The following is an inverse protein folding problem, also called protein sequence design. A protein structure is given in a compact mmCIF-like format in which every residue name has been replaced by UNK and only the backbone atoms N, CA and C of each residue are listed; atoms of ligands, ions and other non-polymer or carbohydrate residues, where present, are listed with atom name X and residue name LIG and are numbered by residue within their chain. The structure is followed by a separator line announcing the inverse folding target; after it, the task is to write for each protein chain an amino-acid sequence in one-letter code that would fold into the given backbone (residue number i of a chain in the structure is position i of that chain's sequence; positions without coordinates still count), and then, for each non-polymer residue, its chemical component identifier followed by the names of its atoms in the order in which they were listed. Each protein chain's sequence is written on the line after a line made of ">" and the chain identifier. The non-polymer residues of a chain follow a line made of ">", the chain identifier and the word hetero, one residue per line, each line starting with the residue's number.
data_IF_560846635134
#
_entry.id   IF_560846635134
#
_cell.length_a   1.000
_cell.length_b   1.000
_cell.length_c   1.000
_cell.angle_alpha   90.00
_cell.angle_beta   90.00
_cell.angle_gamma   90.00
#
_symmetry.space_group_name_H-M   'P 1'
#
loop_
_entity.id
_entity.type
_entity.pdbx_description
1 polymer ?
#
# COMPACT_ATOMS: atom_id res chain seq x y z
N UNK A 1 19.86 39.78 0.98
CA UNK A 1 19.45 38.69 0.97
C UNK A 1 20.17 37.58 -0.05
N UNK A 2 20.99 36.55 0.10
CA UNK A 2 21.07 35.48 -1.03
C UNK A 2 21.23 34.06 0.03
N UNK A 3 20.91 33.74 1.11
CA UNK A 3 21.30 32.88 2.35
C UNK A 3 19.79 31.92 2.08
N UNK A 4 18.66 32.50 2.76
CA UNK A 4 17.61 31.37 2.38
C UNK A 4 17.58 30.39 1.33
N UNK A 5 17.94 30.92 -0.07
CA UNK A 5 17.96 29.81 -1.08
C UNK A 5 19.49 29.05 -1.12
N UNK A 6 20.07 29.21 -0.27
CA UNK A 6 21.53 28.22 -0.37
C UNK A 6 21.05 26.71 0.85
N UNK A 7 20.08 27.45 1.97
CA UNK A 7 19.72 26.65 2.79
C UNK A 7 18.70 25.43 2.90
N UNK A 8 17.96 26.19 1.48
CA UNK A 8 17.15 25.47 0.83
C UNK A 8 17.38 24.04 -0.01
N UNK A 9 18.21 24.10 -0.66
CA UNK A 9 19.14 23.77 -1.71
C UNK A 9 20.15 22.37 -0.90
N UNK A 10 20.44 22.81 0.56
CA UNK A 10 21.25 21.83 1.36
C UNK A 10 20.44 20.88 1.87
N UNK A 11 19.22 21.43 2.54
CA UNK A 11 18.14 20.74 3.13
C UNK A 11 17.48 20.16 2.20
N UNK A 12 17.33 20.33 1.07
CA UNK A 12 16.75 18.78 -0.20
C UNK A 12 17.90 18.26 -0.42
N UNK A 13 19.21 18.89 -0.20
CA UNK A 13 20.25 17.53 -0.49
C UNK A 13 20.26 16.42 0.69
N UNK A 14 20.32 17.21 1.58
CA UNK A 14 20.14 16.04 3.09
C UNK A 14 18.72 15.03 3.34
N UNK A 15 17.91 15.63 2.95
CA UNK A 15 16.80 14.77 2.72
C UNK A 15 16.50 13.47 2.12
N UNK A 16 17.02 14.58 0.75
CA UNK A 16 17.18 13.29 -0.20
C UNK A 16 18.24 12.22 0.04
N UNK A 17 19.36 12.53 1.08
CA UNK A 17 20.36 11.43 1.23
C UNK A 17 19.45 10.70 2.39
N UNK A 18 18.73 11.15 3.36
CA UNK A 18 18.07 10.90 4.32
C UNK A 18 17.41 9.12 3.92
N UNK A 19 16.06 9.90 3.00
CA UNK A 19 15.26 8.95 2.07
C UNK A 19 15.94 7.97 1.39
N UNK A 20 17.22 7.78 0.60
CA UNK A 20 17.70 6.95 0.14
C UNK A 20 18.22 6.07 1.28
N UNK A 21 19.00 6.33 2.21
CA UNK A 21 19.44 6.02 3.14
C UNK A 21 18.73 4.62 3.90
N UNK A 22 17.51 5.41 4.26
CA UNK A 22 16.26 4.59 4.99
C UNK A 22 15.52 3.60 3.98
N UNK A 23 15.37 4.06 2.55
CA UNK A 23 14.99 2.93 2.30
C UNK A 23 15.91 1.94 1.64
N UNK A 24 17.16 2.15 1.46
CA UNK A 24 18.05 1.28 1.35
C UNK A 24 18.25 -0.56 3.00
N UNK A 25 18.06 0.38 4.28
CA UNK A 25 17.95 -0.31 5.54
C UNK A 25 16.36 -0.84 4.89
N UNK A 26 15.50 -0.27 4.76
CA UNK A 26 14.35 -1.11 4.72
C UNK A 26 14.00 -1.72 3.71
N UNK A 27 14.73 -1.92 2.71
CA UNK A 27 14.63 -3.05 1.72
C UNK A 27 15.50 -4.08 1.99
N UNK A 28 16.51 -4.08 2.64
CA UNK A 28 17.20 -5.22 3.21
C UNK A 28 16.59 -5.68 4.03
N UNK A 29 15.68 -5.39 5.35
CA UNK A 29 15.04 -5.86 6.04
C UNK A 29 13.98 -6.72 5.23
N UNK A 30 13.37 -5.94 4.63
CA UNK A 30 12.24 -7.05 3.43
C UNK A 30 13.21 -8.01 2.96
N UNK A 31 13.93 -8.00 2.36
CA UNK A 31 14.34 -9.18 1.95
C UNK A 31 14.84 -10.54 2.90
N UNK A 32 15.77 -9.78 4.31
CA UNK A 32 15.59 -10.74 5.32
C UNK A 32 14.48 -11.18 6.00
N UNK A 33 13.47 -10.56 5.34
CA UNK A 33 11.95 -11.34 6.03
C UNK A 33 11.65 -12.23 5.16
N UNK A 34 11.25 -11.90 3.74
CA UNK A 34 11.28 -12.85 2.79
C UNK A 34 12.13 -14.42 2.97
N UNK A 35 13.54 -14.15 2.96
CA UNK A 35 14.07 -15.61 3.18
C UNK A 35 13.62 -15.99 4.65
N UNK A 36 13.50 -15.93 5.59
CA UNK A 36 12.37 -15.98 6.76
C UNK A 36 11.50 -16.84 6.58
N UNK A 37 10.86 -16.23 5.50
CA UNK A 37 9.58 -16.70 5.87
C UNK A 37 9.12 -17.59 4.62
N UNK A 38 10.33 -17.60 3.64
CA UNK A 38 10.01 -18.77 2.69
C UNK A 38 10.77 -19.88 3.57
N UNK A 39 11.89 -19.87 4.56
CA UNK A 39 12.41 -21.17 5.42
C UNK A 39 11.56 -21.63 6.48
N UNK A 40 10.45 -20.80 6.91
CA UNK A 40 9.21 -20.77 7.39
C UNK A 40 8.46 -21.83 6.98
N UNK A 41 8.57 -22.96 7.47
CA UNK A 41 7.70 -24.21 7.21
C UNK A 41 5.95 -24.24 7.67
N UNK A 42 6.03 -23.44 8.82
CA UNK A 42 4.81 -23.21 9.65
C UNK A 42 3.86 -22.32 8.84
N UNK A 43 4.46 -21.38 8.48
CA UNK A 43 3.26 -20.49 7.93
C UNK A 43 2.69 -20.72 6.12
N UNK A 44 3.08 -21.98 5.81
CA UNK A 44 2.84 -22.21 4.26
C UNK A 44 2.39 -21.08 3.39
N UNK A 45 3.38 -20.40 3.65
CA UNK A 45 3.30 -19.24 2.36
C UNK A 45 3.87 -19.87 1.32
N UNK A 46 2.83 -19.44 -0.16
CA UNK A 46 3.40 -19.96 -1.05
C UNK A 46 4.25 -18.78 -1.31
N UNK A 47 5.68 -19.73 -1.89
CA UNK A 47 7.04 -18.67 -2.39
C UNK A 47 6.51 -17.65 -3.84
N UNK A 48 6.17 -18.14 -4.52
CA UNK A 48 5.50 -17.03 -5.15
C UNK A 48 4.74 -15.87 -5.18
N UNK A 49 3.79 -15.81 -4.16
CA UNK A 49 3.15 -14.91 -3.48
C UNK A 49 3.82 -13.96 -2.40
N UNK A 50 4.91 -15.20 -1.74
CA UNK A 50 5.54 -14.01 -1.10
C UNK A 50 6.99 -12.90 -1.90
N UNK A 51 7.29 -13.63 -2.63
CA UNK A 51 7.93 -13.01 -4.06
C UNK A 51 7.57 -11.43 -4.85
N UNK A 52 5.88 -11.64 -4.90
CA UNK A 52 5.31 -10.44 -5.59
C UNK A 52 5.10 -9.73 -4.73
N UNK A 53 4.60 -10.18 -3.41
CA UNK A 53 4.33 -9.13 -2.56
C UNK A 53 5.79 -8.46 -2.01
N UNK A 54 7.00 -8.85 -1.74
CA UNK A 54 8.15 -8.05 -1.74
C UNK A 54 9.00 -7.80 -2.51
N UNK A 55 8.14 -7.78 -3.95
CA UNK A 55 9.14 -7.77 -4.88
C UNK A 55 8.02 -5.65 -5.19
N UNK A 56 6.82 -5.71 -4.73
CA UNK A 56 5.97 -4.74 -4.74
C UNK A 56 6.39 -3.57 -3.87
N UNK A 57 6.79 -4.08 -2.48
CA UNK A 57 6.73 -3.30 -1.54
C UNK A 57 8.26 -2.63 -2.08
N UNK A 58 9.13 -3.58 -2.37
CA UNK A 58 10.78 -2.93 -2.34
C UNK A 58 10.75 -1.95 -3.68
N UNK A 59 9.99 -2.90 -5.01
CA UNK A 59 9.68 -1.31 -5.78
C UNK A 59 9.19 -0.17 -5.48
N UNK A 60 8.10 0.65 -4.51
CA UNK A 60 7.43 1.29 -4.29
C UNK A 60 8.47 2.19 -3.47
N UNK A 61 9.18 1.74 -2.41
CA UNK A 61 10.44 1.94 -1.73
C UNK A 61 11.32 2.90 -2.75
N UNK A 62 11.89 1.93 -3.70
CA UNK A 62 13.17 2.21 -4.65
C UNK A 62 12.36 3.12 -5.30
N UNK A 63 10.96 3.66 -5.85
CA UNK A 63 10.17 4.94 -6.61
C UNK A 63 10.00 6.21 -5.49
N UNK A 64 10.31 6.04 -4.25
CA UNK A 64 10.85 7.00 -3.60
C UNK A 64 12.09 7.54 -3.22
N UNK A 65 13.12 7.18 -3.39
CA UNK A 65 14.42 7.60 -3.62
C UNK A 65 14.78 7.85 -4.67
N UNK A 66 14.21 7.22 -6.22
CA UNK A 66 14.94 8.01 -7.24
C UNK A 66 14.74 9.51 -7.78
N UNK A 67 14.14 10.06 -6.86
CA UNK A 67 13.80 11.70 -6.98
C UNK A 67 13.02 12.31 -8.05
N UNK A 68 12.63 11.05 -9.09
CA UNK A 68 11.23 11.30 -10.00
C UNK A 68 9.94 11.25 -9.36
N UNK A 69 10.11 10.87 -8.35
CA UNK A 69 8.79 11.20 -7.36
C UNK A 69 8.75 12.19 -6.97
N UNK A 70 8.22 13.24 -7.34
CA UNK A 70 8.10 14.47 -6.57
C UNK A 70 6.67 14.21 -5.22
N UNK A 71 7.03 14.55 -4.00
CA UNK A 71 5.94 14.39 -2.75
C UNK A 71 4.41 14.08 -3.65
N UNK A 72 4.35 15.43 -4.29
CA UNK A 72 3.23 15.62 -5.20
C UNK A 72 2.78 14.11 -5.90
N UNK A 73 3.44 13.87 -6.51
CA UNK A 73 3.51 12.56 -7.15
C UNK A 73 3.20 11.32 -6.52
N UNK A 74 4.13 11.77 -5.29
CA UNK A 74 3.41 10.15 -3.99
C UNK A 74 2.70 10.17 -3.41
N UNK A 75 2.28 11.48 -3.06
CA UNK A 75 0.55 11.90 -2.77
C UNK A 75 -0.33 11.96 -4.16
N UNK A 76 -0.57 11.81 -4.53
CA UNK A 76 -1.28 11.85 -5.87
C UNK A 76 -1.33 9.82 -6.31
N UNK A 77 -0.38 9.51 -6.16
CA UNK A 77 0.12 7.81 -6.69
C UNK A 77 -1.00 6.87 -5.16
N UNK A 78 -0.72 7.81 -3.87
CA UNK A 78 -1.65 7.00 -2.81
C UNK A 78 -3.12 7.43 -2.81
N UNK A 79 -3.49 8.72 -3.67
CA UNK A 79 -4.37 9.21 -3.50
C UNK A 79 -5.72 8.29 -5.00
N UNK A 80 -5.03 7.78 -5.82
CA UNK A 80 -5.36 6.94 -6.90
C UNK A 80 -5.48 5.78 -6.03
N UNK A 81 -4.83 5.19 -5.54
CA UNK A 81 -5.30 3.94 -5.24
C UNK A 81 -5.92 3.81 -3.85
N UNK A 82 -6.58 4.87 -3.28
CA UNK A 82 -7.39 4.95 -2.54
C UNK A 82 -8.48 5.15 -3.37
N UNK A 83 -8.53 6.11 -4.20
CA UNK A 83 -9.91 5.90 -5.26
C UNK A 83 -10.29 4.49 -5.52
N UNK A 84 -9.50 4.16 -5.96
CA UNK A 84 -9.09 2.63 -6.86
C UNK A 84 -10.02 1.49 -6.04
N UNK A 85 -9.61 1.46 -4.62
CA UNK A 85 -9.95 0.60 -3.80
C UNK A 85 -11.28 1.18 -3.43
N UNK A 86 -11.43 2.35 -2.66
CA UNK A 86 -12.87 2.33 -2.52
C UNK A 86 -13.83 2.13 -3.69
N UNK A 87 -13.83 2.26 -4.85
CA UNK A 87 -14.59 2.18 -6.13
C UNK A 87 -14.79 0.79 -6.05
N UNK A 88 -13.68 -0.39 -6.08
CA UNK A 88 -13.68 -1.74 -5.87
C UNK A 88 -15.38 -2.20 -4.68
N UNK A 89 -14.57 -1.83 -3.34
CA UNK A 89 -15.54 -2.08 -2.55
C UNK A 89 -17.02 -2.03 -2.89
N UNK A 90 -17.09 -0.56 -3.62
CA UNK A 90 -19.09 0.00 -3.93
C UNK A 90 -19.39 -1.04 -4.78
N UNK A 91 -18.43 -1.46 -5.96
CA UNK A 91 -18.60 -2.67 -6.66
C UNK A 91 -18.97 -3.67 -5.96
N UNK A 92 -18.14 -4.15 -4.92
CA UNK A 92 -18.39 -5.66 -4.24
C UNK A 92 -19.61 -5.49 -3.97
N UNK A 93 -19.92 -4.47 -2.98
CA UNK A 93 -21.28 -4.00 -2.50
C UNK A 93 -22.14 -3.90 -2.93
N UNK A 94 -22.46 -3.71 -4.43
CA UNK A 94 -23.12 -3.87 -5.61
C UNK A 94 -23.30 -5.24 -5.83
N UNK A 95 -22.45 -5.70 -6.09
CA UNK A 95 -22.96 -7.69 -6.08
C UNK A 95 -23.57 -8.57 -5.29
N UNK A 96 -22.96 -8.57 -3.91
CA UNK A 96 -23.47 -9.21 -2.88
C UNK A 96 -24.91 -9.05 -2.59
N UNK A 97 -25.32 -7.47 -2.90
CA UNK A 97 -27.02 -7.51 -3.09
C UNK A 97 -27.52 -7.96 -4.32
N UNK A 98 -26.75 -7.87 -5.30
CA UNK A 98 -27.62 -8.70 -6.03
C UNK A 98 -27.52 -10.36 -6.28
N UNK A 99 -26.56 -10.84 -5.30
CA UNK A 99 -26.26 -12.51 -4.89
C UNK A 99 -27.38 -12.55 -3.80
N UNK A 100 -27.66 -11.26 -3.16
CA UNK A 100 -28.65 -11.95 -1.97
C UNK A 100 -30.25 -12.26 -2.84
N UNK A 101 -30.86 -11.08 -3.91
CA UNK A 101 -31.54 -10.77 -4.90
C UNK A 101 -31.99 -11.80 -5.38
N UNK A 102 -30.91 -12.19 -5.74
CA UNK A 102 -30.84 -13.83 -6.92
C UNK A 102 -31.24 -14.93 -5.91
N UNK A 103 -30.87 -15.13 -4.92
CA UNK A 103 -30.88 -16.08 -3.62
C UNK A 103 -30.27 -16.82 -3.58
N UNK A 104 -28.59 -16.43 -4.05
CA UNK A 104 -27.14 -17.11 -4.03
C UNK A 104 -26.85 -17.33 -2.79
N UNK A 105 -27.01 -16.11 -2.27
CA UNK A 105 -26.29 -16.06 -0.65
C UNK A 105 -27.64 -15.51 0.59
N UNK A 106 -27.25 -15.94 1.85
CA UNK A 106 -28.39 -16.15 2.77
C UNK A 106 -28.27 -14.72 3.36
N UNK A 107 -29.22 -14.08 3.92
CA UNK A 107 -29.42 -13.11 4.60
C UNK A 107 -27.99 -12.81 5.68
N UNK A 108 -27.68 -14.05 6.37
CA UNK A 108 -26.78 -13.73 7.60
C UNK A 108 -25.10 -13.48 6.74
N UNK A 109 -25.00 -14.08 5.72
CA UNK A 109 -23.67 -14.12 4.91
C UNK A 109 -23.88 -12.74 4.00
N UNK A 110 -24.79 -12.57 3.64
CA UNK A 110 -24.81 -10.87 3.34
C UNK A 110 -24.26 -10.35 4.41
N UNK A 111 -25.00 -10.19 5.76
CA UNK A 111 -24.53 -8.88 6.49
C UNK A 111 -23.03 -9.38 7.20
N UNK A 112 -23.15 -10.51 6.76
CA UNK A 112 -21.12 -10.88 7.46
C UNK A 112 -20.03 -9.96 6.66
N UNK A 113 -20.66 -9.95 5.11
CA UNK A 113 -19.33 -9.63 4.14
C UNK A 113 -19.67 -8.09 4.15
N UNK A 114 -20.68 -7.41 4.08
CA UNK A 114 -21.21 -6.40 4.10
C UNK A 114 -20.58 -5.56 5.49
N UNK A 115 -19.95 -6.34 6.77
CA UNK A 115 -19.17 -5.84 7.39
C UNK A 115 -17.79 -5.91 7.15
N UNK A 116 -17.32 -6.49 6.82
CA UNK A 116 -15.86 -7.20 6.35
C UNK A 116 -15.62 -5.98 5.56
N UNK A 117 -16.62 -5.42 4.67
CA UNK A 117 -16.66 -4.05 3.30
C UNK A 117 -16.80 -2.79 4.47
N UNK A 118 -17.38 -2.85 5.30
CA UNK A 118 -17.16 -1.56 5.80
C UNK A 118 -15.90 -1.45 6.41
N UNK A 119 -15.48 -2.43 7.13
CA UNK A 119 -14.30 -2.20 7.74
C UNK A 119 -13.08 -1.79 7.36
N UNK A 120 -12.79 -2.56 5.75
CA UNK A 120 -12.43 -1.84 5.24
C UNK A 120 -12.35 -0.82 4.29
N UNK A 121 -13.75 0.00 4.61
CA UNK A 121 -14.38 1.19 3.68
C UNK A 121 -13.04 2.10 4.87
N UNK A 122 -13.89 1.65 6.57
CA UNK A 122 -13.43 2.75 7.27
C UNK A 122 -11.73 2.95 7.39
N UNK A 123 -11.20 2.14 7.39
CA UNK A 123 -9.86 2.07 7.25
C UNK A 123 -8.77 2.94 5.87
N UNK A 124 -10.05 3.14 4.70
CA UNK A 124 -9.49 3.94 3.69
C UNK A 124 -10.13 5.28 4.06
N UNK A 125 -11.04 5.75 4.96
CA UNK A 125 -11.95 7.08 4.75
C UNK A 125 -11.20 7.93 6.08
N UNK A 126 -10.42 7.08 7.33
CA UNK A 126 -9.98 7.65 8.44
C UNK A 126 -8.47 8.86 8.25
N UNK A 127 -7.97 8.69 7.15
CA UNK A 127 -6.76 9.29 6.54
C UNK A 127 -7.45 10.68 6.30
N UNK A 128 -8.42 11.42 6.48
CA UNK A 128 -8.55 12.89 6.21
C UNK A 128 -9.06 13.79 7.27
#
# INVERSE_FOLDING_TARGET
>A
RHIESSDNVQQRKEERLARAATADVAIVAIQKMEERLAADTKENIDNQLLTEVSSRVIGNLRRRVDGRNDVETSMLEESLERRFRLAALRSERGELYHLRATRQISNETLQKLLHDLDLLEALLIEDQ
#
